data_IF_712879644034
#
_entry.id   IF_712879644034
#
_cell.length_a   1.000
_cell.length_b   1.000
_cell.length_c   1.000
_cell.angle_alpha   90.00
_cell.angle_beta   90.00
_cell.angle_gamma   90.00
#
_symmetry.space_group_name_H-M   'P 1'
#
loop_
_entity.id
_entity.type
_entity.pdbx_description
1 polymer ?
#
# COMPACT_ATOMS: atom_id res chain seq x y z
N UNK A 1 -2.61 5.41 9.16
CA UNK A 1 -1.69 4.11 10.17
C UNK A 1 -2.25 4.09 11.58
N UNK A 2 -3.26 5.49 12.09
CA UNK A 2 -4.35 5.06 13.22
C UNK A 2 -4.88 3.63 13.00
N UNK A 3 -5.06 3.36 11.89
CA UNK A 3 -6.23 2.55 11.82
C UNK A 3 -6.15 0.69 12.48
N UNK A 4 -4.37 0.55 12.47
CA UNK A 4 -3.87 -0.63 13.32
C UNK A 4 -3.92 -0.60 14.80
N UNK A 5 -4.69 0.95 15.24
CA UNK A 5 -4.10 1.02 17.07
C UNK A 5 -5.21 0.58 17.39
N UNK A 6 -6.75 1.51 17.21
CA UNK A 6 -7.81 1.02 17.71
C UNK A 6 -8.90 -0.06 17.70
N UNK A 7 -8.36 -0.71 16.91
CA UNK A 7 -8.82 -2.20 17.25
C UNK A 7 -9.20 -3.04 18.19
N UNK A 8 -8.49 -2.80 19.42
CA UNK A 8 -8.16 -3.69 20.56
C UNK A 8 -9.28 -2.90 21.48
N UNK A 9 -9.37 -1.37 21.67
CA UNK A 9 -9.83 -0.56 22.11
C UNK A 9 -11.58 -0.28 22.50
N UNK A 10 -11.66 -0.56 20.87
CA UNK A 10 -13.41 -0.62 20.48
C UNK A 10 -13.85 -1.68 21.32
N UNK A 11 -13.44 -3.01 22.07
CA UNK A 11 -14.44 -4.15 22.38
C UNK A 11 -14.95 -3.69 23.68
N UNK A 12 -14.97 -2.80 24.81
CA UNK A 12 -15.31 -2.83 26.33
C UNK A 12 -15.92 -1.21 26.48
N UNK A 13 -16.29 -0.88 25.63
CA UNK A 13 -16.68 0.62 26.56
C UNK A 13 -18.27 1.59 26.19
N UNK A 14 -18.64 0.76 24.95
CA UNK A 14 -20.13 1.90 24.33
C UNK A 14 -21.52 0.22 24.26
N UNK A 15 -21.54 -0.30 25.72
CA UNK A 15 -23.34 -0.71 25.60
C UNK A 15 -24.03 0.37 25.64
N UNK A 16 -24.44 1.04 24.76
CA UNK A 16 -25.82 1.33 24.53
C UNK A 16 -26.00 1.90 23.26
N UNK A 17 -27.38 1.35 22.57
CA UNK A 17 -28.31 1.84 21.46
C UNK A 17 -27.99 0.69 20.49
N UNK A 18 -28.33 -0.44 19.38
CA UNK A 18 -29.30 -0.17 18.56
C UNK A 18 -28.23 -0.85 17.36
N UNK A 19 -27.07 -0.35 17.23
CA UNK A 19 -25.89 -0.41 16.03
C UNK A 19 -24.74 -1.74 16.46
N UNK A 20 -24.61 -3.11 16.73
CA UNK A 20 -23.82 -3.51 16.93
C UNK A 20 -23.21 -4.05 16.22
N UNK A 21 -23.81 -4.17 14.75
CA UNK A 21 -23.01 -5.01 14.01
C UNK A 21 -23.44 -4.25 12.42
N UNK A 22 -22.88 -2.88 12.05
CA UNK A 22 -22.20 -2.28 11.10
C UNK A 22 -20.62 -3.38 11.26
N UNK A 23 -20.95 -4.47 9.83
CA UNK A 23 -20.02 -5.44 9.94
C UNK A 23 -18.55 -5.46 11.06
N UNK A 24 -18.27 -6.80 11.23
CA UNK A 24 -16.67 -6.39 11.49
C UNK A 24 -15.45 -6.49 10.95
N UNK A 25 -15.67 -5.51 10.46
CA UNK A 25 -14.55 -5.05 8.92
C UNK A 25 -14.90 -3.35 9.35
N UNK A 26 -13.73 -3.12 8.83
CA UNK A 26 -13.58 -1.55 8.71
C UNK A 26 -13.83 -0.27 9.92
N UNK A 27 -14.10 -1.22 10.97
CA UNK A 27 -14.76 -0.63 12.55
C UNK A 27 -14.37 0.82 12.71
N UNK A 28 -12.71 1.36 12.56
CA UNK A 28 -11.95 2.74 12.78
C UNK A 28 -12.79 3.03 11.91
N UNK A 29 -12.46 2.89 10.26
CA UNK A 29 -12.62 3.64 9.01
C UNK A 29 -14.09 3.99 8.64
N UNK A 30 -14.93 3.56 9.10
CA UNK A 30 -16.43 3.57 9.01
C UNK A 30 -16.98 4.64 10.42
N UNK A 31 -15.87 5.03 11.48
CA UNK A 31 -16.50 5.97 12.70
C UNK A 31 -16.14 6.98 11.67
N UNK A 32 -14.26 7.41 11.31
CA UNK A 32 -13.91 8.30 10.84
C UNK A 32 -14.91 8.82 9.80
N UNK A 33 -15.44 8.26 8.95
CA UNK A 33 -16.33 8.56 7.61
C UNK A 33 -17.81 9.07 8.68
N UNK A 34 -18.15 8.33 9.32
CA UNK A 34 -19.49 8.73 9.95
C UNK A 34 -19.40 10.00 10.90
N UNK A 35 -18.36 10.22 11.80
CA UNK A 35 -18.15 11.23 13.09
C UNK A 35 -17.91 12.31 12.12
N UNK A 36 -17.02 12.41 10.68
CA UNK A 36 -16.73 13.67 9.84
C UNK A 36 -18.33 14.28 9.08
N UNK A 37 -19.14 13.15 8.97
CA UNK A 37 -20.34 13.64 8.37
C UNK A 37 -21.47 14.20 9.31
N UNK A 38 -21.25 13.47 10.28
CA UNK A 38 -21.68 13.87 11.60
C UNK A 38 -21.42 15.46 11.98
N UNK A 39 -20.32 16.00 12.28
CA UNK A 39 -19.58 17.05 12.14
C UNK A 39 -20.34 17.90 11.16
N UNK A 40 -20.50 17.64 10.17
CA UNK A 40 -20.76 18.51 8.88
C UNK A 40 -22.44 18.59 8.91
N UNK A 41 -22.80 18.12 10.21
CA UNK A 41 -24.31 18.44 10.04
C UNK A 41 -24.51 19.87 10.93
N UNK A 42 -23.51 20.54 11.90
CA UNK A 42 -23.77 21.82 12.31
C UNK A 42 -23.23 22.83 11.15
N UNK A 43 -24.66 23.63 10.81
CA UNK A 43 -24.40 24.92 9.86
C UNK A 43 -23.50 26.02 9.89
N UNK A 44 -22.71 25.38 10.78
CA UNK A 44 -21.78 26.39 11.14
C UNK A 44 -20.35 25.78 10.72
N UNK A 45 -20.35 24.38 10.62
CA UNK A 45 -19.07 23.62 10.28
C UNK A 45 -19.28 23.26 8.93
N UNK A 46 -20.51 22.91 8.57
CA UNK A 46 -20.78 22.54 6.93
C UNK A 46 -20.33 23.23 5.85
N UNK A 47 -19.22 22.48 5.54
CA UNK A 47 -18.47 22.74 4.11
C UNK A 47 -19.12 22.58 2.95
N UNK A 48 -19.94 21.92 3.06
CA UNK A 48 -21.35 21.11 1.87
C UNK A 48 -22.62 21.84 1.75
N UNK A 49 -22.65 23.00 2.22
CA UNK A 49 -23.69 23.67 2.15
C UNK A 49 -24.45 24.56 0.90
N UNK A 50 -23.45 24.58 0.25
CA UNK A 50 -23.92 25.77 -1.31
C UNK A 50 -23.83 24.29 -2.03
N UNK A 51 -23.21 23.18 -2.09
CA UNK A 51 -23.64 21.79 -2.90
C UNK A 51 -24.86 21.68 -3.36
N UNK A 52 -25.09 21.23 -5.04
CA UNK A 52 -26.34 20.30 -5.35
C UNK A 52 -27.06 19.53 -4.51
N UNK A 53 -27.61 18.83 -4.07
CA UNK A 53 -27.93 17.46 -3.57
C UNK A 53 -27.09 16.52 -4.17
N UNK A 54 -27.09 16.46 -5.32
CA UNK A 54 -26.83 15.21 -6.59
C UNK A 54 -24.88 15.46 -6.15
N UNK A 55 -24.56 16.52 -6.56
CA UNK A 55 -23.05 16.71 -5.69
C UNK A 55 -22.38 16.48 -4.79
N UNK A 56 -23.45 16.33 -4.06
CA UNK A 56 -22.93 16.33 -2.54
C UNK A 56 -23.22 14.60 -2.30
N UNK A 57 -23.99 14.01 -3.12
CA UNK A 57 -24.20 12.69 -3.16
C UNK A 57 -22.99 12.15 -3.24
N UNK A 58 -22.23 12.37 -4.65
CA UNK A 58 -21.75 11.94 -5.53
C UNK A 58 -20.33 12.32 -4.54
N UNK A 59 -20.19 13.49 -4.02
CA UNK A 59 -18.72 13.56 -3.20
C UNK A 59 -19.08 12.87 -1.89
N UNK A 60 -20.11 12.24 -0.71
CA UNK A 60 -20.15 11.99 0.20
C UNK A 60 -19.48 10.09 -0.06
N UNK A 61 -20.01 9.96 -1.25
CA UNK A 61 -19.67 8.01 -1.74
C UNK A 61 -18.34 8.15 -1.91
N UNK A 62 -17.99 8.89 -2.85
CA UNK A 62 -16.30 9.06 -3.08
C UNK A 62 -15.53 9.35 -1.73
N UNK A 63 -15.76 9.93 -0.61
CA UNK A 63 -14.90 10.21 0.59
C UNK A 63 -15.43 8.82 1.04
N UNK A 64 -16.29 8.61 1.00
CA UNK A 64 -16.42 7.27 2.07
C UNK A 64 -15.55 6.37 2.03
N UNK A 65 -15.39 6.09 0.32
CA UNK A 65 -14.82 4.96 -0.40
C UNK A 65 -13.28 5.21 -0.01
N UNK A 66 -12.76 6.64 0.02
CA UNK A 66 -11.70 6.63 0.29
C UNK A 66 -11.21 6.37 1.17
N UNK A 67 -11.70 6.76 2.54
CA UNK A 67 -11.35 6.66 4.01
C UNK A 67 -11.78 4.76 4.24
N UNK A 68 -12.67 4.24 3.94
CA UNK A 68 -12.46 2.69 4.04
C UNK A 68 -11.19 2.58 3.33
N UNK A 69 -10.70 2.21 2.24
CA UNK A 69 -9.60 1.88 1.81
C UNK A 69 -8.33 2.30 2.47
N UNK A 70 -8.46 3.23 3.57
CA UNK A 70 -7.00 3.00 4.47
C UNK A 70 -6.85 2.20 5.17
N UNK A 71 -7.86 1.38 5.49
CA UNK A 71 -8.01 -0.02 5.89
C UNK A 71 -7.01 -0.91 5.33
N UNK A 72 -5.94 -1.23 6.15
CA UNK A 72 -4.46 -1.56 5.96
C UNK A 72 -4.64 -3.71 5.20
N UNK A 73 -5.81 -4.27 6.40
CA UNK A 73 -6.77 -5.81 5.97
C UNK A 73 -6.89 -5.71 4.33
N UNK A 74 -6.85 -4.48 3.56
CA UNK A 74 -7.29 -4.44 2.26
C UNK A 74 -6.11 -4.35 0.88
N UNK A 75 -4.83 -4.02 1.88
CA UNK A 75 -3.80 -3.20 1.39
C UNK A 75 -3.49 -4.02 0.20
N UNK A 76 -3.33 -5.02 0.21
CA UNK A 76 -2.95 -6.16 -0.71
C UNK A 76 -4.15 -6.05 -2.60
N UNK A 77 -4.86 -5.93 -1.63
CA UNK A 77 -6.50 -6.04 -2.92
C UNK A 77 -6.53 -5.05 -3.44
N UNK A 78 -6.52 -3.72 -2.68
CA UNK A 78 -5.80 -2.20 -2.95
C UNK A 78 -4.78 -1.69 -4.64
N UNK A 79 -3.65 -2.74 -4.04
CA UNK A 79 -2.41 -2.64 -4.33
C UNK A 79 -2.46 -3.73 -6.02
N UNK A 80 -2.81 -4.87 -5.66
CA UNK A 80 -3.04 -5.72 -6.94
C UNK A 80 -4.11 -4.74 -7.89
N UNK A 81 -5.32 -4.57 -7.61
CA UNK A 81 -6.10 -3.56 -8.57
C UNK A 81 -5.37 -2.63 -9.20
N UNK A 82 -4.50 -1.88 -8.48
CA UNK A 82 -3.49 -0.86 -9.10
C UNK A 82 -2.80 -1.12 -10.04
N UNK A 83 -1.91 -2.00 -9.79
CA UNK A 83 -0.56 -3.20 -10.21
C UNK A 83 -1.51 -3.53 -11.61
N UNK A 84 -2.26 -3.89 -11.85
CA UNK A 84 -3.05 -4.68 -12.90
C UNK A 84 -3.84 -3.94 -13.91
N UNK A 85 -4.63 -2.66 -13.70
CA UNK A 85 -5.35 -1.99 -14.04
C UNK A 85 -4.61 -0.55 -14.86
N UNK A 86 -3.48 0.06 -14.11
CA UNK A 86 -2.86 1.24 -14.33
C UNK A 86 -1.60 1.05 -14.52
N UNK A 87 -0.67 0.33 -13.53
CA UNK A 87 0.89 0.18 -13.65
C UNK A 87 1.06 -0.85 -14.49
N UNK A 88 0.97 -1.79 -14.50
CA UNK A 88 0.83 -2.93 -16.29
C UNK A 88 0.62 -2.92 -16.92
N UNK A 89 -0.54 -1.99 -17.48
CA UNK A 89 -0.72 -1.96 -18.71
C UNK A 89 0.10 -0.66 -19.48
N UNK A 90 0.45 0.43 -18.55
CA UNK A 90 1.46 1.08 -18.85
C UNK A 90 3.21 0.65 -18.78
N UNK A 91 3.17 -0.69 -18.16
CA UNK A 91 4.66 -1.10 -18.36
C UNK A 91 4.77 -2.30 -19.66
N UNK A 92 3.90 -3.08 -19.93
CA UNK A 92 3.78 -3.96 -20.75
C UNK A 92 3.72 -3.40 -22.79
N UNK A 93 4.69 -2.42 -23.24
CA UNK A 93 5.27 -2.16 -24.12
C UNK A 93 7.33 -1.97 -23.89
N UNK A 94 7.33 -2.00 -23.34
CA UNK A 94 9.05 -1.69 -22.66
C UNK A 94 9.96 -2.54 -22.62
N UNK A 95 9.64 -4.28 -23.07
CA UNK A 95 10.17 -4.74 -22.66
C UNK A 95 10.61 -5.26 -24.61
N UNK A 96 12.13 -5.26 -25.08
CA UNK A 96 12.03 -5.86 -26.37
C UNK A 96 12.06 -7.41 -26.82
N UNK A 97 11.60 -7.49 -27.56
CA UNK A 97 11.54 -8.80 -28.20
C UNK A 97 12.83 -9.79 -27.71
N UNK A 98 12.81 -10.32 -26.84
CA UNK A 98 13.59 -11.03 -27.11
C UNK A 98 13.86 -12.52 -28.08
N UNK A 99 14.43 -11.90 -28.92
CA UNK A 99 14.80 -13.17 -30.13
C UNK A 99 15.47 -14.11 -29.38
N UNK A 100 13.86 -15.34 -29.68
CA UNK A 100 14.11 -16.75 -29.32
C UNK A 100 15.51 -17.30 -29.92
N UNK A 101 16.34 -17.07 -29.92
CA UNK A 101 17.69 -17.62 -30.03
C UNK A 101 17.83 -19.31 -29.82
N UNK A 102 17.68 -20.30 -30.57
CA UNK A 102 17.25 -21.46 -30.62
C UNK A 102 18.67 -22.38 -30.12
N UNK A 103 18.51 -23.53 -29.29
CA UNK A 103 19.47 -24.09 -29.06
C UNK A 103 19.63 -25.23 -30.32
N UNK A 104 20.43 -25.50 -31.45
CA UNK A 104 20.74 -26.30 -32.22
C UNK A 104 21.44 -27.37 -31.55
N UNK A 105 21.12 -29.25 -31.66
CA UNK A 105 21.74 -30.19 -32.87
C UNK A 105 21.13 -31.27 -32.26
N UNK A 106 20.76 -32.22 -33.79
CA UNK A 106 20.26 -33.61 -34.28
C UNK A 106 20.48 -34.64 -33.49
N UNK A 107 19.41 -35.91 -34.06
CA UNK A 107 19.39 -36.19 -35.34
C UNK A 107 18.27 -37.33 -35.01
N UNK A 108 17.39 -37.78 -35.85
CA UNK A 108 17.34 -38.85 -36.99
C UNK A 108 16.07 -39.27 -37.00
N UNK A 109 15.71 -39.45 -38.41
CA UNK A 109 14.10 -40.39 -39.08
C UNK A 109 13.39 -40.04 -39.57
N UNK A 110 13.02 -40.47 -40.85
CA UNK A 110 12.30 -39.75 -41.84
C UNK A 110 10.93 -41.15 -42.01
N UNK A 111 9.64 -41.28 -43.00
CA UNK A 111 9.00 -40.31 -43.03
C UNK A 111 7.36 -40.91 -42.94
N UNK A 112 6.52 -40.55 -42.68
CA UNK A 112 5.34 -40.27 -44.17
C UNK A 112 3.48 -40.13 -43.44
N UNK A 113 2.75 -39.27 -43.36
CA UNK A 113 1.72 -39.28 -44.64
C UNK A 113 1.02 -37.79 -44.27
N UNK A 114 0.35 -37.43 -46.06
CA UNK A 114 -0.18 -36.65 -46.27
C UNK A 114 -1.51 -36.43 -46.35
N UNK A 115 -1.93 -35.16 -46.39
CA UNK A 115 -3.27 -35.00 -46.45
C UNK A 115 -3.43 -33.44 -46.41
N UNK A 116 -3.62 -32.67 -47.41
CA UNK A 116 -4.10 -31.41 -48.29
C UNK A 116 -5.55 -30.72 -47.44
N UNK A 117 -5.40 -29.45 -47.18
CA UNK A 117 -6.30 -28.69 -48.51
C UNK A 117 -6.11 -27.17 -47.58
N UNK A 118 -5.63 -26.27 -48.71
CA UNK A 118 -6.87 -25.21 -49.43
C UNK A 118 -6.34 -23.78 -48.16
N UNK A 119 -5.28 -22.79 -48.59
CA UNK A 119 -6.07 -21.34 -49.20
C UNK A 119 -5.78 -19.78 -48.40
N UNK A 120 -4.88 -19.80 -49.55
CA UNK A 120 -4.97 -17.94 -49.49
C UNK A 120 -4.49 -17.14 -48.82
N UNK A 121 -3.18 -16.32 -48.71
CA UNK A 121 -2.46 -15.26 -48.26
C UNK A 121 -3.69 -13.91 -48.42
N UNK A 122 -3.86 -13.26 -47.33
CA UNK A 122 -3.35 -12.01 -47.04
C UNK A 122 -3.18 -11.54 -45.66
N UNK A 123 -1.44 -11.03 -46.04
CA UNK A 123 -0.46 -10.30 -45.26
C UNK A 123 -1.20 -9.12 -45.21
N UNK A 124 -1.48 -8.78 -43.75
CA UNK A 124 -1.62 -7.61 -43.17
C UNK A 124 -1.00 -7.44 -41.75
N UNK A 125 0.80 -7.40 -42.39
CA UNK A 125 1.29 -6.15 -40.73
C UNK A 125 0.66 -4.91 -40.84
N UNK A 126 -0.30 -4.86 -40.46
CA UNK A 126 -0.58 -3.48 -39.61
C UNK A 126 0.17 -3.33 -38.36
N UNK A 127 1.73 -2.92 -38.74
CA UNK A 127 2.25 -2.21 -37.23
C UNK A 127 1.32 -1.36 -36.33
N UNK A 128 0.61 -1.97 -35.36
CA UNK A 128 -0.48 -1.25 -34.57
C UNK A 128 0.54 -0.42 -33.93
N UNK A 129 1.09 1.24 -34.13
CA UNK A 129 1.34 2.35 -33.48
C UNK A 129 0.40 2.73 -32.57
N UNK A 130 -0.22 1.78 -31.86
CA UNK A 130 -1.26 2.86 -30.97
C UNK A 130 -0.24 3.51 -29.94
N UNK A 131 -0.35 4.68 -29.89
CA UNK A 131 0.43 5.37 -29.03
C UNK A 131 0.11 4.61 -27.45
N UNK A 132 1.52 4.70 -26.56
CA UNK A 132 1.18 3.91 -25.27
C UNK A 132 0.13 4.86 -24.57
N UNK A 133 -0.78 3.81 -23.79
CA UNK A 133 -1.47 4.27 -22.98
C UNK A 133 -0.81 5.29 -21.43
N UNK A 134 -1.78 6.55 -21.56
CA UNK A 134 -1.14 7.76 -20.53
C UNK A 134 -1.94 7.12 -19.35
N UNK A 135 -1.48 7.69 -18.64
CA UNK A 135 -2.57 7.46 -17.03
C UNK A 135 -3.92 8.33 -17.20
N UNK A 136 -3.51 9.34 -18.10
CA UNK A 136 -4.65 9.95 -18.30
C UNK A 136 -6.06 9.67 -19.32
N UNK A 137 -5.34 8.62 -20.11
CA UNK A 137 -6.10 7.61 -21.08
C UNK A 137 -7.17 6.79 -20.27
N UNK A 138 -5.89 6.10 -19.46
CA UNK A 138 -6.82 5.20 -19.04
C UNK A 138 -7.54 5.31 -17.64
N UNK A 139 -7.67 6.80 -17.03
CA UNK A 139 -8.06 7.21 -16.31
C UNK A 139 -9.47 7.64 -16.87
N UNK A 140 -9.48 8.56 -17.91
CA UNK A 140 -10.86 8.79 -18.60
C UNK A 140 -11.46 8.02 -19.05
N UNK A 141 -11.15 6.81 -19.50
CA UNK A 141 -11.79 5.90 -20.21
C UNK A 141 -12.75 5.20 -18.94
N UNK A 142 -12.08 4.89 -18.02
CA UNK A 142 -12.48 4.04 -16.65
C UNK A 142 -12.98 4.90 -15.42
N UNK A 143 -14.30 5.05 -15.43
CA UNK A 143 -14.55 5.41 -14.14
C UNK A 143 -14.22 4.59 -12.65
N UNK A 144 -13.58 3.03 -12.75
CA UNK A 144 -13.01 2.42 -12.25
C UNK A 144 -11.82 2.49 -12.00
N UNK A 145 -11.07 2.93 -12.63
CA UNK A 145 -9.41 3.29 -12.47
C UNK A 145 -9.50 4.58 -11.96
N UNK A 146 -10.57 5.26 -12.37
CA UNK A 146 -10.54 6.75 -11.45
C UNK A 146 -10.14 6.36 -9.76
N UNK A 147 -11.15 5.36 -9.64
CA UNK A 147 -11.50 5.13 -8.39
C UNK A 147 -10.32 4.48 -7.60
N UNK A 148 -9.96 3.69 -8.63
CA UNK A 148 -8.35 2.66 -8.05
C UNK A 148 -7.63 4.05 -7.72
N UNK A 149 -7.08 4.47 -8.50
CA UNK A 149 -6.14 5.81 -9.12
C UNK A 149 -6.32 6.63 -7.05
N UNK A 150 -7.37 7.01 -7.07
CA UNK A 150 -7.30 7.62 -5.82
C UNK A 150 -7.71 6.80 -4.82
N UNK A 151 -7.75 5.72 -4.47
CA UNK A 151 -7.34 4.71 -3.19
C UNK A 151 -6.32 4.52 -3.73
N UNK A 152 -5.35 4.72 -4.09
CA UNK A 152 -3.64 4.44 -4.31
C UNK A 152 -3.22 5.53 -3.76
N UNK A 153 -3.59 6.42 -3.97
CA UNK A 153 -3.22 7.77 -3.90
C UNK A 153 -3.25 7.97 -2.61
N UNK A 154 -4.25 7.79 -1.57
CA UNK A 154 -4.83 8.30 -0.28
C UNK A 154 -3.94 7.32 0.28
N UNK A 155 -3.92 5.72 0.25
CA UNK A 155 -3.05 4.68 0.93
C UNK A 155 -1.51 5.16 1.18
N UNK A 156 -0.97 5.56 -0.31
CA UNK A 156 0.34 5.89 -0.46
C UNK A 156 0.76 7.32 0.71
N UNK A 157 -0.46 8.29 0.34
CA UNK A 157 -0.41 9.42 1.74
C UNK A 157 -0.21 9.25 3.03
N UNK A 158 -1.23 7.94 2.90
CA UNK A 158 -1.31 7.68 4.36
C UNK A 158 -0.19 6.77 5.53
N UNK A 159 0.96 6.13 4.47
CA UNK A 159 1.52 5.29 5.26
C UNK A 159 3.32 6.03 4.22
N UNK A 160 3.13 7.49 3.89
CA UNK A 160 4.33 7.76 3.42
C UNK A 160 5.46 8.55 4.42
N UNK A 161 5.44 7.81 5.67
CA UNK A 161 6.28 8.67 6.81
C UNK A 161 7.37 8.37 6.52
N UNK A 162 7.99 6.65 5.46
CA UNK A 162 8.92 6.34 5.74
C UNK A 162 9.82 6.86 4.59
N UNK A 163 8.91 7.61 3.17
CA UNK A 163 9.57 8.25 2.52
C UNK A 163 9.87 9.61 2.74
N UNK A 164 9.51 10.14 4.24
CA UNK A 164 9.77 11.71 4.39
C UNK A 164 11.56 11.93 4.78
N UNK A 165 12.27 13.32 4.74
CA UNK A 165 13.29 13.14 4.85
C UNK A 165 13.46 12.57 6.21
N UNK A 166 14.65 12.40 6.67
CA UNK A 166 15.26 11.09 7.77
C UNK A 166 14.85 11.64 9.16
N UNK A 167 14.90 12.80 9.50
CA UNK A 167 14.22 12.95 10.77
C UNK A 167 12.97 13.67 11.37
N UNK A 168 12.11 13.74 9.59
CA UNK A 168 10.43 13.17 10.16
C UNK A 168 10.55 11.84 9.94
N UNK A 169 10.72 11.12 9.25
CA UNK A 169 10.75 10.00 8.91
C UNK A 169 10.87 8.99 10.58
N UNK A 170 12.05 9.90 11.65
CA UNK A 170 12.42 9.06 12.73
C UNK A 170 11.46 9.30 13.98
N UNK A 171 10.85 10.90 13.50
CA UNK A 171 9.90 11.25 14.26
C UNK A 171 8.36 10.65 14.44
N UNK A 172 8.10 10.42 13.15
CA UNK A 172 6.82 9.34 13.08
C UNK A 172 7.02 7.93 12.90
N UNK A 173 8.29 7.06 13.20
CA UNK A 173 8.76 5.82 13.97
C UNK A 173 8.16 5.67 14.98
N UNK A 174 9.28 6.95 15.85
CA UNK A 174 9.22 6.93 17.68
C UNK A 174 7.14 7.01 17.80
N UNK A 175 6.58 8.13 17.34
CA UNK A 175 5.30 8.53 17.64
C UNK A 175 4.28 7.26 17.69
N UNK A 176 4.52 6.17 16.41
CA UNK A 176 3.62 5.25 15.80
C UNK A 176 4.08 4.29 16.97
N UNK A 177 5.37 3.88 17.57
CA UNK A 177 5.59 3.32 18.67
C UNK A 177 5.26 3.47 19.72
N UNK A 178 4.96 4.38 19.88
CA UNK A 178 4.85 4.84 21.72
C UNK A 178 2.96 4.70 21.61
N UNK A 179 2.74 5.14 20.61
CA UNK A 179 0.83 4.37 20.40
C UNK A 179 0.39 3.35 20.60
N UNK A 180 1.52 2.22 19.56
CA UNK A 180 1.32 0.73 19.86
C UNK A 180 1.76 0.41 21.36
N UNK A 181 3.13 0.84 22.08
CA UNK A 181 3.22 0.43 23.52
C UNK A 181 2.45 0.76 24.15
N UNK A 182 1.58 2.12 24.36
CA UNK A 182 0.44 2.67 25.16
C UNK A 182 -0.65 0.90 24.90
N UNK A 183 -1.16 1.01 23.79
CA UNK A 183 -2.12 -0.08 23.85
C UNK A 183 -1.29 -1.26 24.26
N UNK A 184 -0.35 -2.11 23.90
CA UNK A 184 0.25 -3.34 24.28
C UNK A 184 0.45 -3.25 26.37
N UNK A 185 0.47 -1.69 26.36
CA UNK A 185 0.35 -1.39 27.98
C UNK A 185 -1.13 -1.56 28.85
N UNK A 186 -1.91 -1.33 27.97
CA UNK A 186 -3.37 -1.55 28.36
C UNK A 186 -3.93 -2.70 28.07
N UNK A 187 -3.70 -3.53 27.18
CA UNK A 187 -4.12 -4.70 26.94
C UNK A 187 -3.18 -5.63 27.63
N UNK A 188 -2.01 -6.11 27.97
CA UNK A 188 -1.61 -6.44 30.01
C UNK A 188 -2.23 -5.61 30.91
N UNK A 189 -2.91 -4.37 31.29
CA UNK A 189 -3.15 -4.19 32.12
C UNK A 189 -4.52 -4.30 32.84
N UNK A 190 -5.51 -4.66 31.46
CA UNK A 190 -6.59 -5.25 31.13
C UNK A 190 -7.01 -6.37 31.23
N UNK A 191 -6.07 -7.52 31.14
CA UNK A 191 -5.59 -8.73 30.61
C UNK A 191 -6.44 -9.66 29.74
N UNK A 192 -5.95 -8.71 28.13
CA UNK A 192 -6.62 -8.45 26.69
C UNK A 192 -5.98 -9.67 26.46
N UNK A 193 -5.78 -10.32 25.66
CA UNK A 193 -5.07 -11.13 24.24
C UNK A 193 -3.93 -9.82 23.24
N UNK A 194 -3.06 -10.10 23.53
CA UNK A 194 -2.21 -8.78 22.40
C UNK A 194 -1.98 -9.23 21.59
N UNK A 195 -2.62 -8.29 20.59
CA UNK A 195 -2.27 -7.87 19.20
C UNK A 195 -1.45 -7.57 18.64
N UNK A 196 -0.81 -7.14 19.19
CA UNK A 196 1.01 -6.63 18.42
C UNK A 196 1.93 -7.25 19.85
N UNK A 197 2.24 -8.82 19.81
CA UNK A 197 3.18 -9.02 20.67
C UNK A 197 4.54 -8.06 20.55
N UNK A 198 5.02 -7.89 19.54
CA UNK A 198 6.46 -7.39 19.28
C UNK A 198 6.48 -5.84 19.78
N UNK A 199 5.60 -5.14 19.60
CA UNK A 199 5.55 -3.73 20.41
C UNK A 199 5.38 -3.68 21.88
N UNK A 200 6.38 -4.05 22.07
CA UNK A 200 5.91 -4.26 23.86
C UNK A 200 7.54 -2.87 24.11
N UNK A 201 7.14 -2.12 25.08
CA UNK A 201 8.11 -0.81 24.83
C UNK A 201 9.82 -1.80 25.80
N UNK A 202 9.39 -2.62 26.24
CA UNK A 202 10.95 -3.63 27.31
C UNK A 202 11.41 -3.92 26.01
N UNK A 203 11.08 -4.44 24.93
CA UNK A 203 11.28 -5.62 24.02
C UNK A 203 11.41 -4.96 22.64
N UNK A 204 10.73 -4.05 22.19
CA UNK A 204 10.58 -3.78 20.89
C UNK A 204 11.68 -3.03 20.30
N UNK A 205 12.27 -3.76 19.18
CA UNK A 205 13.84 -2.82 18.49
C UNK A 205 12.86 -2.49 16.94
N UNK A 206 12.78 -1.08 17.45
CA UNK A 206 11.89 -0.29 16.68
C UNK A 206 12.67 -0.05 15.35
N UNK A 207 13.72 -0.39 14.73
CA UNK A 207 14.62 -0.38 13.72
C UNK A 207 14.23 -1.55 12.64
N UNK A 208 14.51 -2.24 13.70
CA UNK A 208 14.13 -4.04 12.98
C UNK A 208 12.12 -3.80 12.54
N UNK A 209 11.68 -2.91 13.22
CA UNK A 209 9.91 -3.12 12.99
C UNK A 209 10.34 -2.25 11.60
N UNK A 210 10.56 -1.10 11.58
CA UNK A 210 10.89 -0.18 10.40
C UNK A 210 11.16 -1.10 9.33
N UNK A 211 12.37 -1.65 8.94
CA UNK A 211 12.48 -2.52 7.95
C UNK A 211 11.89 -3.28 7.61
N UNK A 212 11.15 -4.34 8.74
CA UNK A 212 10.01 -5.06 8.17
C UNK A 212 8.79 -4.66 7.75
N UNK A 213 8.05 -3.60 8.46
CA UNK A 213 7.13 -2.42 7.54
C UNK A 213 7.13 -2.21 6.02
N UNK A 214 8.41 -1.43 6.11
CA UNK A 214 9.40 -1.05 4.62
C UNK A 214 8.85 -1.98 3.68
N UNK A 215 9.51 -3.51 3.94
CA UNK A 215 9.95 -4.69 3.03
C UNK A 215 8.50 -5.00 2.92
N UNK A 216 7.50 -5.40 3.93
CA UNK A 216 6.26 -6.08 3.49
C UNK A 216 5.44 -5.48 2.84
N UNK A 217 4.92 -3.93 3.15
CA UNK A 217 3.98 -2.85 2.70
C UNK A 217 4.52 -2.20 1.34
N UNK A 218 5.49 -1.37 1.83
CA UNK A 218 5.83 -0.34 0.76
C UNK A 218 6.95 -0.09 -0.15
N UNK A 219 7.73 -1.02 -0.05
CA UNK A 219 8.58 -1.40 -1.45
C UNK A 219 7.40 -1.77 -2.88
N UNK A 220 6.65 -2.85 -2.24
CA UNK A 220 5.85 -2.74 -3.66
C UNK A 220 5.19 -2.09 -4.21
N UNK A 221 4.22 -1.03 -3.01
CA UNK A 221 3.44 -0.41 -3.31
C UNK A 221 4.61 1.39 -4.01
N UNK A 222 5.47 1.57 -3.27
CA UNK A 222 5.94 2.56 -4.06
C UNK A 222 6.37 2.86 -5.23
N UNK A 223 7.05 1.25 -5.47
CA UNK A 223 7.37 1.14 -7.04
C UNK A 223 6.88 1.23 -7.55
N UNK A 224 5.35 0.19 -7.58
CA UNK A 224 4.30 0.89 -8.46
C UNK A 224 3.67 2.17 -8.70
N UNK A 225 3.75 2.85 -7.50
CA UNK A 225 3.32 4.24 -7.73
C UNK A 225 4.27 5.00 -8.27
N UNK A 226 5.58 5.09 -8.01
CA UNK A 226 6.39 5.76 -8.78
C UNK A 226 6.16 5.59 -9.87
N UNK A 227 6.67 3.98 -11.02
CA UNK A 227 6.14 3.71 -12.04
C UNK A 227 4.97 4.69 -12.56
N UNK A 228 4.00 5.14 -12.07
CA UNK A 228 2.98 6.09 -12.37
C UNK A 228 2.78 7.32 -12.62
N UNK A 229 3.55 7.99 -11.05
CA UNK A 229 3.59 8.96 -10.63
C UNK A 229 4.94 9.64 -11.11
N UNK A 230 6.16 9.10 -11.62
CA UNK A 230 7.24 9.46 -11.44
C UNK A 230 7.79 10.26 -10.51
N UNK A 231 8.31 9.55 -9.33
CA UNK A 231 8.22 10.41 -8.05
C UNK A 231 9.39 10.19 -7.35
N UNK A 232 11.00 10.41 -8.18
CA UNK A 232 12.02 10.36 -7.89
C UNK A 232 12.65 10.37 -6.22
N UNK A 233 12.12 11.37 -5.91
CA UNK A 233 12.53 12.12 -4.04
C UNK A 233 12.31 11.62 -3.56
N UNK A 234 10.63 10.90 -3.59
CA UNK A 234 10.18 9.87 -2.40
C UNK A 234 10.65 8.60 -2.46
N UNK A 235 11.14 7.91 -3.70
CA UNK A 235 11.84 6.50 -3.67
C UNK A 235 13.64 6.88 -3.10
N UNK A 236 14.19 7.94 -3.49
CA UNK A 236 15.58 7.98 -2.85
C UNK A 236 15.33 8.48 -1.22
N UNK A 237 14.41 8.93 -0.75
CA UNK A 237 14.28 9.09 1.06
C UNK A 237 13.85 7.68 1.49
N UNK A 238 12.63 6.46 0.41
CA UNK A 238 12.53 5.79 1.26
C UNK A 238 14.16 4.85 1.59
N UNK A 239 14.48 4.47 0.01
CA UNK A 239 16.05 3.57 0.36
C UNK A 239 16.83 4.05 1.45
N UNK A 240 16.84 5.81 0.99
CA UNK A 240 18.10 6.28 2.30
C UNK A 240 17.65 5.40 3.43
N UNK A 241 16.35 5.90 4.52
CA UNK A 241 15.74 5.92 4.97
C UNK A 241 15.76 4.09 5.68
N UNK A 242 15.66 3.25 4.75
CA UNK A 242 15.97 2.08 4.98
C UNK A 242 16.86 1.35 5.24
N UNK A 243 18.36 2.09 4.24
CA UNK A 243 19.20 2.16 4.92
C UNK A 243 19.98 2.33 6.17
N UNK A 244 19.67 3.60 6.67
CA UNK A 244 19.54 3.90 7.95
C UNK A 244 19.09 2.94 8.96
N UNK A 245 18.21 2.34 9.04
CA UNK A 245 16.81 1.82 10.05
C UNK A 245 18.29 0.14 9.98
N UNK A 246 18.22 -0.06 8.52
CA UNK A 246 19.64 -1.49 8.60
C UNK A 246 20.96 -1.51 9.10
N UNK A 247 21.39 -0.14 8.93
CA UNK A 247 22.33 0.12 9.76
C UNK A 247 21.83 0.09 11.12
N UNK A 248 21.29 0.59 11.59
CA UNK A 248 20.84 0.42 13.25
C UNK A 248 20.73 -1.20 13.59
N UNK A 249 20.33 -2.09 12.65
CA UNK A 249 19.77 -3.08 13.18
C UNK A 249 20.76 -4.22 12.86
N UNK A 250 22.25 -3.75 11.94
CA UNK A 250 23.18 -4.35 11.97
C UNK A 250 23.96 -3.96 13.69
N UNK A 251 23.83 -2.79 14.08
CA UNK A 251 24.85 -2.41 15.17
C UNK A 251 24.21 -2.91 16.11
N UNK A 252 22.90 -3.26 16.44
CA UNK A 252 22.11 -4.25 17.30
C UNK A 252 22.78 -5.22 18.12
N UNK A 253 22.94 -5.59 16.64
CA UNK A 253 23.69 -7.56 16.33
C UNK A 253 24.83 -7.78 16.77
N UNK A 254 25.60 -6.42 17.29
CA UNK A 254 27.46 -6.78 17.14
C UNK A 254 27.25 -7.38 18.48
N UNK A 255 28.08 -8.47 18.68
CA UNK A 255 28.56 -8.50 20.77
C UNK A 255 29.54 -7.53 20.99
N UNK A 256 29.26 -7.42 22.09
CA UNK A 256 29.79 -6.23 23.15
C UNK A 256 31.81 -6.85 22.75
N UNK A 257 32.10 -5.65 22.72
CA UNK A 257 33.93 -5.37 22.00
C UNK A 257 34.09 -6.27 23.54
N UNK A 258 35.35 -7.42 23.91
CA UNK A 258 35.85 -7.70 24.62
C UNK A 258 36.44 -7.10 25.82
N UNK A 259 36.51 -6.67 27.19
CA UNK A 259 37.08 -5.59 27.89
C UNK A 259 38.29 -5.40 27.50
N UNK A 260 39.01 -4.41 27.52
CA UNK A 260 40.37 -3.69 27.24
C UNK A 260 41.02 -4.27 28.26
N UNK A 261 41.79 -5.39 28.31
CA UNK A 261 42.89 -6.22 29.50
C UNK A 261 43.94 -4.65 29.50
N UNK A 262 43.71 -4.14 30.91
CA UNK A 262 44.57 -3.49 31.16
C UNK A 262 45.55 -3.86 30.96
N UNK A 263 46.93 -4.10 30.60
CA UNK A 263 47.78 -4.55 30.57
C UNK A 263 48.58 -3.95 31.67
N UNK A 264 49.04 -4.45 32.51
CA UNK A 264 50.01 -4.06 33.89
C UNK A 264 51.13 -4.59 34.30
#
# INVERSE_FOLDING_TARGET
MECLVSGSMASQSVRASADYILSSRAVLESHHAALAFQLSKDEKINIFKNLPSEEFRNLRKQIIDLVLATEMARHFEHLTKFVNNLSKPMMNKLAPEEDEAAPGHASSGRPSKRSSVGSSSSGSTVDDFSPRPTLASLVQESPENRSILKRMLIKCCDVNNPTRPLEICKEWAIRIAEEYFAQTDDEKRLGLPLVMPTFDRQTCNISKSQTSFIDFFLKDMFAAWDFVCDCPEIIANLESNYKYWNELVAKDNQPAAPPKLIAS
#
